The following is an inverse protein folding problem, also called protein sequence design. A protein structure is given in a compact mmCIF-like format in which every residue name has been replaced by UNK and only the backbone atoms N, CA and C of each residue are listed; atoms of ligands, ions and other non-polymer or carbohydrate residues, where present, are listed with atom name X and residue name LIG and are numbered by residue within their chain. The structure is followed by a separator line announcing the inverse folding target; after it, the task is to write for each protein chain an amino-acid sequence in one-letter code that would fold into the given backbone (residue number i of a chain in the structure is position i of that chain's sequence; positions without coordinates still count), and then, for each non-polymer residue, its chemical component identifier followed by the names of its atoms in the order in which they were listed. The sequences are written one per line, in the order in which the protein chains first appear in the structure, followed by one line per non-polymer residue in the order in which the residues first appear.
data_IF_628552531264
#
_entry.id   IF_628552531264
#
_cell.length_a   1.000
_cell.length_b   1.000
_cell.length_c   1.000
_cell.angle_alpha   90.00
_cell.angle_beta   90.00
_cell.angle_gamma   90.00
#
_symmetry.space_group_name_H-M   'P 1'
#
loop_
_entity.id
_entity.type
_entity.pdbx_description
1 polymer ?
#
# COMPACT_ATOMS: atom_id res chain seq x y z
N UNK A 1 23.53 10.88 2.12
CA UNK A 1 22.36 9.83 2.70
C UNK A 1 21.58 9.45 1.97
N UNK A 2 21.78 8.13 1.42
CA UNK A 2 21.10 7.37 0.90
C UNK A 2 19.55 7.41 1.35
N UNK A 3 18.52 7.20 0.39
CA UNK A 3 17.10 7.09 0.94
C UNK A 3 16.90 5.99 2.09
N UNK A 4 17.63 4.26 1.92
CA UNK A 4 17.74 3.86 2.83
C UNK A 4 18.24 3.82 3.86
N UNK A 5 19.76 4.38 4.31
CA UNK A 5 19.80 5.38 5.41
C UNK A 5 18.98 6.37 5.94
N UNK A 6 18.22 7.34 5.75
CA UNK A 6 17.16 7.99 6.61
C UNK A 6 16.34 6.78 7.07
N UNK A 7 15.55 5.93 6.50
CA UNK A 7 14.59 4.99 6.84
C UNK A 7 15.22 4.24 7.97
N UNK A 8 16.36 3.84 8.04
CA UNK A 8 16.77 2.84 9.30
C UNK A 8 16.97 4.19 9.99
N UNK A 9 17.72 5.01 10.20
CA UNK A 9 17.21 6.11 11.26
C UNK A 9 16.10 6.68 11.82
N UNK A 10 14.86 6.58 11.47
CA UNK A 10 13.68 6.87 11.71
C UNK A 10 12.50 5.39 12.12
N UNK A 11 13.46 4.34 11.73
CA UNK A 11 12.92 3.16 12.07
C UNK A 11 13.54 2.49 13.51
N UNK A 12 15.30 3.13 13.59
CA UNK A 12 15.73 2.94 15.20
C UNK A 12 14.76 3.19 16.21
N UNK A 13 14.65 4.37 15.86
CA UNK A 13 13.76 5.69 16.75
C UNK A 13 12.18 5.45 16.84
N UNK A 14 11.40 4.29 15.79
CA UNK A 14 10.54 3.85 15.86
C UNK A 14 10.37 2.62 17.49
N UNK A 15 9.94 3.35 18.35
CA UNK A 15 9.49 1.81 18.79
C UNK A 15 7.96 1.34 18.42
N UNK A 16 7.55 -0.11 18.21
CA UNK A 16 6.64 -1.09 18.03
C UNK A 16 6.58 -2.27 18.84
N UNK A 17 5.03 -2.52 19.41
CA UNK A 17 5.24 -3.67 20.01
C UNK A 17 6.48 -5.24 19.17
N UNK A 18 6.06 -6.48 20.07
CA UNK A 18 6.42 -7.29 19.35
C UNK A 18 6.14 -7.89 18.01
N UNK A 19 6.30 -8.21 16.98
CA UNK A 19 5.60 -8.39 15.41
C UNK A 19 5.49 -9.53 15.53
N UNK A 20 3.72 -9.33 15.09
CA UNK A 20 3.15 -10.83 15.30
C UNK A 20 2.31 -10.97 13.61
N UNK A 21 2.51 -11.94 13.10
CA UNK A 21 1.85 -12.25 11.72
C UNK A 21 0.73 -12.44 11.98
N UNK A 22 0.23 -13.22 12.82
CA UNK A 22 -1.27 -13.34 13.49
C UNK A 22 -2.08 -12.28 13.46
N UNK A 23 -1.48 -11.11 14.29
CA UNK A 23 -2.02 -9.70 14.74
C UNK A 23 -2.13 -8.83 13.60
N UNK A 24 -1.20 -8.73 12.53
CA UNK A 24 -0.83 -8.13 11.29
C UNK A 24 -2.05 -8.81 10.54
N UNK A 25 -2.42 -9.85 10.67
CA UNK A 25 -3.15 -10.51 9.76
C UNK A 25 -4.98 -9.92 9.94
N UNK A 26 -4.89 -9.97 11.36
CA UNK A 26 -6.25 -9.39 11.94
C UNK A 26 -6.53 -7.87 11.75
N UNK A 27 -5.12 -6.99 11.73
CA UNK A 27 -5.45 -5.87 11.31
C UNK A 27 -5.39 -5.30 9.83
N UNK A 28 -5.92 -6.00 8.95
CA UNK A 28 -5.72 -5.84 7.35
C UNK A 28 -7.08 -5.14 7.37
N UNK A 29 -8.65 -5.69 7.94
CA UNK A 29 -9.63 -4.81 7.90
C UNK A 29 -9.67 -3.73 8.30
N UNK A 30 -8.99 -3.33 9.62
CA UNK A 30 -8.86 -1.67 10.21
C UNK A 30 -8.31 -1.20 9.37
N UNK A 31 -7.12 -1.58 8.50
CA UNK A 31 -6.20 -0.90 7.74
C UNK A 31 -6.89 -0.80 6.52
N UNK A 32 -7.89 -1.32 5.93
CA UNK A 32 -8.47 -1.05 4.90
C UNK A 32 -9.78 -0.17 5.25
N UNK A 33 -10.74 -0.18 6.25
CA UNK A 33 -11.68 0.74 6.89
C UNK A 33 -10.67 2.30 6.77
N UNK A 34 -9.18 2.24 7.14
CA UNK A 34 -8.80 3.52 7.45
C UNK A 34 -8.60 4.35 5.81
N UNK A 35 -8.31 2.91 4.75
CA UNK A 35 -8.30 3.47 3.24
C UNK A 35 -9.42 3.77 3.05
N UNK A 36 -10.45 3.41 3.75
CA UNK A 36 -11.91 3.66 2.28
C UNK A 36 -12.32 5.23 3.56
N UNK A 37 -12.31 5.70 4.77
CA UNK A 37 -12.34 6.39 5.12
C UNK A 37 -11.32 7.66 5.00
N UNK A 38 -10.06 7.77 4.87
CA UNK A 38 -9.10 8.24 4.28
C UNK A 38 -9.16 9.88 5.06
N UNK A 39 -8.97 9.87 6.24
CA UNK A 39 -8.89 11.17 7.34
C UNK A 39 -8.00 11.96 7.28
N UNK A 40 -7.96 12.75 7.34
CA UNK A 40 -6.84 14.03 7.03
C UNK A 40 -5.52 13.29 7.65
N UNK A 41 -5.29 12.86 9.19
CA UNK A 41 -4.38 12.52 10.04
C UNK A 41 -4.05 10.69 9.30
N UNK A 42 -4.91 10.07 8.62
CA UNK A 42 -4.68 8.84 8.02
C UNK A 42 -2.99 8.59 8.15
N UNK A 43 -2.29 8.84 8.12
CA UNK A 43 -0.74 8.47 7.80
C UNK A 43 -0.25 8.52 9.14
N UNK A 44 -0.70 9.20 10.59
CA UNK A 44 -0.33 9.19 11.78
C UNK A 44 -0.90 7.58 12.17
N UNK A 45 -2.29 7.37 12.01
CA UNK A 45 -3.38 6.24 12.61
C UNK A 45 -2.86 5.02 11.61
N UNK A 46 -2.39 5.41 10.60
CA UNK A 46 -1.85 4.05 10.02
C UNK A 46 -0.47 3.81 10.52
N UNK A 47 0.25 4.51 11.52
CA UNK A 47 1.60 4.28 11.88
C UNK A 47 1.17 3.55 13.08
N UNK A 48 0.26 4.42 13.92
CA UNK A 48 -0.33 3.68 14.92
C UNK A 48 -0.73 2.16 15.16
N UNK A 49 -1.48 1.96 13.94
CA UNK A 49 -2.00 0.54 13.73
C UNK A 49 -0.76 -0.33 13.30
N UNK A 50 0.28 0.10 12.22
CA UNK A 50 1.41 -1.08 11.98
C UNK A 50 2.16 -1.08 13.12
N UNK A 51 2.52 0.20 14.23
CA UNK A 51 3.01 -0.35 15.78
C UNK A 51 2.74 -1.33 16.71
N UNK A 52 1.56 -1.23 16.54
CA UNK A 52 0.58 -1.84 17.72
C UNK A 52 0.64 -3.71 17.23
N UNK A 53 0.87 -3.97 15.92
CA UNK A 53 1.30 -5.07 15.17
C UNK A 53 2.78 -5.77 14.81
N UNK A 54 3.61 -4.51 15.42
CA UNK A 54 4.65 -4.81 15.69
C UNK A 54 5.73 -4.17 13.74
N UNK A 55 5.06 -3.51 13.20
CA UNK A 55 5.67 -3.11 11.70
C UNK A 55 5.79 -1.92 11.89
N UNK A 56 7.39 -1.56 11.81
CA UNK A 56 7.92 -0.63 11.56
C UNK A 56 6.76 0.63 10.20
N UNK A 57 6.35 1.63 10.09
CA UNK A 57 5.48 2.24 9.03
C UNK A 57 6.90 3.82 9.64
N UNK A 58 7.26 4.34 8.03
CA UNK A 58 8.28 4.80 8.20
C UNK A 58 7.59 5.87 6.90
N UNK A 59 7.58 7.44 6.84
CA UNK A 59 7.36 7.94 5.89
C UNK A 59 8.87 9.01 5.61
N UNK A 60 9.45 8.92 3.74
CA UNK A 60 10.69 9.57 3.78
C UNK A 60 10.36 10.40 2.43
N UNK A 61 10.91 11.53 2.45
CA UNK A 61 11.03 12.16 0.94
C UNK A 61 11.18 11.75 -0.01
N UNK A 62 10.73 11.91 -1.24
CA UNK A 62 10.94 11.26 -2.40
C UNK A 62 12.62 12.35 -2.67
N UNK A 63 13.62 11.25 -2.84
CA UNK A 63 15.13 11.89 -3.39
C UNK A 63 14.80 11.84 -4.92
N UNK A 64 15.25 12.71 -5.47
CA UNK A 64 15.94 12.87 -7.11
C UNK A 64 16.50 11.83 -7.34
N UNK A 65 15.91 11.16 -8.74
CA UNK A 65 16.31 9.92 -8.89
C UNK A 65 16.55 8.90 -8.76
N UNK A 66 15.76 8.61 -7.08
CA UNK A 66 15.24 7.17 -6.69
C UNK A 66 13.90 7.31 -6.77
N UNK A 67 13.77 6.14 -7.79
CA UNK A 67 11.99 5.95 -8.03
C UNK A 67 10.91 5.32 -7.10
N UNK A 68 11.22 5.37 -5.94
CA UNK A 68 10.59 3.93 -5.47
C UNK A 68 9.32 4.93 -4.52
N UNK A 69 8.59 4.12 -4.92
CA UNK A 69 7.32 4.34 -4.01
C UNK A 69 6.68 3.71 -2.69
N UNK A 70 7.45 2.67 -2.11
CA UNK A 70 7.84 1.98 -1.12
C UNK A 70 8.73 0.70 -1.08
N UNK A 71 8.80 0.21 0.15
CA UNK A 71 9.77 -0.69 0.12
C UNK A 71 9.60 -1.43 1.51
N UNK A 72 10.22 -2.42 2.07
CA UNK A 72 10.03 -3.25 2.94
C UNK A 72 11.49 -4.28 2.80
N UNK A 73 11.82 -4.04 4.38
CA UNK A 73 12.84 -4.81 5.09
C UNK A 73 12.65 -5.34 6.76
N UNK A 74 13.88 -5.94 6.98
CA UNK A 74 13.40 -6.31 8.44
C UNK A 74 14.81 -5.72 9.18
N UNK A 75 14.39 -4.68 9.97
CA UNK A 75 14.96 -4.23 10.75
C UNK A 75 15.35 -4.71 12.25
N UNK A 76 16.42 -5.10 12.89
CA UNK A 76 16.63 -6.16 14.60
C UNK A 76 14.86 -6.88 14.51
N UNK A 77 14.69 -7.92 13.75
CA UNK A 77 13.56 -8.26 13.93
C UNK A 77 11.91 -7.52 13.41
N UNK A 78 12.23 -6.71 13.37
CA UNK A 78 10.93 -6.28 13.48
C UNK A 78 10.74 -5.64 11.85
N UNK A 79 9.86 -6.23 11.24
CA UNK A 79 9.60 -5.60 9.48
C UNK A 79 9.25 -4.08 9.30
N UNK A 80 10.21 -3.37 8.11
CA UNK A 80 9.84 -1.89 8.32
C UNK A 80 9.58 -1.48 6.89
N UNK A 81 8.47 -0.78 7.19
CA UNK A 81 7.93 -0.25 5.74
C UNK A 81 8.19 1.27 5.55
N UNK A 82 8.61 1.49 4.33
CA UNK A 82 9.14 2.68 3.78
C UNK A 82 8.36 2.93 2.92
N UNK A 83 7.68 4.39 2.75
CA UNK A 83 6.65 5.05 2.29
C UNK A 83 7.18 6.51 1.52
N UNK A 84 7.27 6.85 0.52
CA UNK A 84 7.82 7.90 0.08
C UNK A 84 6.18 9.08 -0.63
N UNK A 85 5.48 8.30 -0.57
CA UNK A 85 4.31 9.45 -1.62
C UNK A 85 4.87 10.28 -2.84
N UNK A 86 5.38 9.60 -3.62
CA UNK A 86 5.95 9.98 -4.84
C UNK A 86 5.29 10.53 -5.36
N UNK A 87 3.86 9.78 -6.14
CA UNK A 87 2.84 10.72 -7.20
C UNK A 87 1.85 11.58 -6.06
N UNK A 88 2.21 11.44 -5.10
CA UNK A 88 0.87 12.47 -3.99
C UNK A 88 -0.92 11.62 -4.53
N UNK A 89 -0.88 10.57 -4.85
CA UNK A 89 -2.03 10.23 -5.15
C UNK A 89 -2.60 8.93 -4.16
N UNK A 90 -3.73 9.20 -3.30
CA UNK A 90 -4.10 8.26 -2.65
C UNK A 90 -4.58 6.87 -3.45
N UNK A 91 -4.64 6.46 -4.19
CA UNK A 91 -4.84 5.43 -4.68
C UNK A 91 -3.62 4.82 -4.65
N UNK A 92 -2.53 5.18 -5.56
CA UNK A 92 -0.93 4.53 -5.45
C UNK A 92 -0.63 4.69 -4.09
N UNK A 93 -0.98 5.66 -3.33
CA UNK A 93 -0.15 5.20 -1.85
C UNK A 93 -0.68 4.19 -0.99
N UNK A 94 -2.20 3.81 -1.11
CA UNK A 94 -2.48 2.50 -0.47
C UNK A 94 -2.23 1.58 -1.39
N UNK A 95 -1.90 1.40 -2.94
CA UNK A 95 -1.95 -0.29 -3.25
C UNK A 95 -0.41 -0.39 -2.94
N UNK A 96 0.37 0.65 -2.48
CA UNK A 96 1.90 0.60 -2.29
C UNK A 96 1.81 0.20 -1.24
N UNK A 97 1.06 0.48 -0.33
CA UNK A 97 1.57 0.00 1.15
C UNK A 97 0.83 -1.61 1.38
N UNK A 98 -0.35 -2.02 0.76
CA UNK A 98 -0.87 -2.99 0.69
C UNK A 98 0.17 -4.04 0.07
N UNK A 99 1.06 -3.75 -1.05
CA UNK A 99 2.06 -4.15 -1.77
C UNK A 99 2.89 -4.59 -0.69
N UNK A 100 3.54 -3.80 -0.05
CA UNK A 100 4.47 -4.13 0.95
C UNK A 100 4.64 -4.77 1.82
N UNK A 101 3.10 -4.86 2.52
CA UNK A 101 2.39 -5.17 3.51
C UNK A 101 2.64 -6.97 2.95
N UNK A 102 2.05 -7.49 1.56
CA UNK A 102 2.13 -8.42 1.07
C UNK A 102 3.56 -9.19 1.27
N UNK A 103 5.24 -8.09 1.15
CA UNK A 103 6.46 -8.92 1.06
C UNK A 103 6.03 -9.21 2.93
N UNK A 104 5.50 -8.74 3.89
CA UNK A 104 6.06 -9.23 4.88
C UNK A 104 5.25 -10.21 4.97
N UNK A 105 4.02 -10.37 4.69
CA UNK A 105 3.40 -11.98 4.61
C UNK A 105 3.55 -12.88 4.09
N UNK A 106 3.77 -12.85 3.28
CA UNK A 106 4.24 -13.66 1.86
C UNK A 106 5.65 -14.48 1.65
N UNK A 107 6.82 -13.57 2.09
CA UNK A 107 8.04 -14.07 1.76
C UNK A 107 8.76 -13.69 3.00
N UNK A 108 8.54 -12.52 4.27
CA UNK A 108 8.83 -13.16 5.48
C UNK A 108 10.90 -12.74 5.63
N UNK A 109 11.48 -12.76 6.73
CA UNK A 109 12.58 -12.34 6.83
C UNK A 109 13.64 -13.26 6.09
N UNK A 110 12.96 -14.35 5.55
CA UNK A 110 14.15 -15.41 5.07
C UNK A 110 15.02 -14.78 3.47
N UNK A 111 13.99 -14.35 3.05
CA UNK A 111 14.06 -14.24 1.58
C UNK A 111 14.47 -13.04 1.13
N UNK A 112 14.67 -11.80 2.40
CA UNK A 112 15.07 -10.73 1.65
C UNK A 112 16.58 -10.70 1.66
N UNK A 113 17.59 -12.06 2.41
CA UNK A 113 18.58 -11.72 3.14
C UNK A 113 19.50 -12.34 1.56
N UNK A 114 18.98 -13.01 0.19
CA UNK A 114 19.45 -13.55 -0.49
C UNK A 114 19.44 -12.82 -1.77
N UNK A 115 20.58 -11.61 -1.84
CA UNK A 115 20.89 -10.64 -2.57
C UNK A 115 21.55 -10.87 -3.64
N UNK A 116 21.93 -12.09 -4.04
CA UNK A 116 23.20 -13.17 -4.82
C UNK A 116 22.68 -13.86 -6.31
N UNK A 117 23.09 -13.22 -7.40
CA UNK A 117 22.94 -13.82 -8.84
C UNK A 117 22.03 -15.13 -9.59
N UNK A 118 20.80 -15.65 -9.09
CA UNK A 118 20.33 -16.50 -9.80
C UNK A 118 18.83 -16.10 -9.70
N UNK A 119 18.32 -14.62 -9.36
CA UNK A 119 17.04 -14.26 -9.09
C UNK A 119 15.89 -13.26 -9.67
N UNK A 120 16.73 -13.05 -10.41
CA UNK A 120 15.48 -12.33 -11.80
C UNK A 120 13.84 -12.55 -11.93
N UNK A 121 13.78 -13.91 -11.83
CA UNK A 121 12.40 -14.77 -12.33
C UNK A 121 12.08 -14.75 -10.98
N UNK A 122 12.64 -15.39 -9.49
CA UNK A 122 11.85 -15.68 -8.40
C UNK A 122 10.98 -14.03 -7.74
N UNK A 123 12.15 -13.19 -8.14
CA UNK A 123 12.41 -12.03 -7.65
C UNK A 123 10.67 -11.28 -8.13
N UNK A 124 10.49 -11.55 -9.54
CA UNK A 124 9.50 -11.31 -10.27
C UNK A 124 8.59 -11.60 -9.98
N UNK A 125 7.90 -13.02 -9.52
CA UNK A 125 7.04 -13.80 -9.03
C UNK A 125 6.99 -13.05 -7.67
N UNK A 126 7.89 -12.64 -6.90
CA UNK A 126 7.45 -12.26 -5.07
C UNK A 126 6.42 -11.04 -5.90
N UNK A 127 6.87 -9.97 -6.63
CA UNK A 127 6.94 -8.92 -7.00
C UNK A 127 5.20 -9.47 -7.47
N UNK A 128 4.83 -10.30 -8.30
CA UNK A 128 3.42 -10.47 -8.80
C UNK A 128 2.82 -11.35 -7.54
N UNK A 129 3.02 -11.90 -6.56
CA UNK A 129 2.65 -12.29 -5.41
C UNK A 129 1.57 -10.83 -4.73
N UNK A 130 2.79 -9.96 -4.42
CA UNK A 130 2.82 -8.87 -3.82
C UNK A 130 1.85 -7.40 -4.59
N UNK A 131 1.55 -7.63 -5.60
CA UNK A 131 0.82 -7.18 -6.41
C UNK A 131 -1.18 -7.72 -6.23
N UNK A 132 -1.03 -9.28 -6.25
CA UNK A 132 -2.02 -10.11 -6.24
C UNK A 132 -2.63 -9.80 -4.90
N UNK A 133 -1.55 -9.62 -3.68
CA UNK A 133 -1.71 -9.18 -2.43
C UNK A 133 -2.95 -7.97 -2.07
N UNK A 134 -2.09 -6.92 -2.49
CA UNK A 134 -2.49 -5.82 -2.51
C UNK A 134 -3.98 -5.74 -3.24
N UNK A 135 -4.24 -6.30 -4.35
CA UNK A 135 -5.35 -5.68 -5.58
C UNK A 135 -6.16 -6.47 -5.04
N UNK A 136 -6.06 -7.73 -4.20
CA UNK A 136 -7.75 -8.46 -3.61
C UNK A 136 -7.45 -7.75 -2.49
N UNK A 137 -6.82 -7.12 -1.42
CA UNK A 137 -7.35 -6.63 -0.39
C UNK A 137 -8.22 -5.29 -0.84
N UNK A 138 -7.38 -4.19 -1.39
CA UNK A 138 -8.32 -3.14 -1.63
C UNK A 138 -9.61 -3.61 -2.61
N UNK A 139 -9.38 -4.66 -3.35
CA UNK A 139 -10.54 -4.42 -4.50
C UNK A 139 -10.21 -6.11 -5.05
N UNK A 140 -11.18 -6.82 -4.38
CA UNK A 140 -11.22 -8.70 -4.88
C UNK A 140 -12.05 -8.38 -6.36
N UNK A 141 -11.67 -9.95 -6.91
CA UNK A 141 -12.04 -10.09 -7.98
C UNK A 141 -13.23 -9.93 -8.46
N UNK A 142 -13.79 -10.57 -7.53
CA UNK A 142 -15.30 -10.60 -7.55
C UNK A 142 -15.83 -9.48 -7.67
N UNK A 143 -15.51 -8.18 -6.84
CA UNK A 143 -16.18 -6.76 -6.61
C UNK A 143 -15.83 -5.99 -7.95
N UNK A 144 -14.67 -6.40 -8.73
CA UNK A 144 -14.00 -5.52 -9.54
C UNK A 144 -14.70 -5.94 -10.70
N UNK A 145 -15.17 -7.32 -10.87
CA UNK A 145 -16.00 -7.87 -11.99
C UNK A 145 -17.75 -7.35 -12.30
N UNK A 146 -18.60 -7.12 -10.89
CA UNK A 146 -19.45 -6.67 -10.88
C UNK A 146 -19.11 -5.55 -10.88
N UNK A 147 -18.19 -4.18 -11.10
CA UNK A 147 -18.69 -2.92 -11.35
C UNK A 147 -18.43 -3.01 -13.09
N UNK A 148 -17.52 -3.86 -13.21
CA UNK A 148 -17.49 -3.82 -14.88
C UNK A 148 -18.57 -4.30 -15.68
N UNK A 149 -19.36 -5.56 -15.00
CA UNK A 149 -20.32 -5.54 -15.80
C UNK A 149 -21.65 -4.55 -15.86
N UNK A 150 -21.68 -3.98 -14.54
CA UNK A 150 -22.87 -3.12 -14.52
C UNK A 150 -22.60 -2.15 -15.34
N UNK A 151 -21.58 -1.70 -15.94
CA UNK A 151 -21.11 -1.40 -17.02
C UNK A 151 -21.42 0.52 -17.41
N UNK A 152 -21.87 0.90 -15.90
CA UNK A 152 -22.00 2.01 -15.80
C UNK A 152 -20.54 3.15 -14.91
N UNK A 153 -19.90 3.59 -15.59
CA UNK A 153 -18.55 4.54 -14.97
C UNK A 153 -18.44 5.73 -13.95
N UNK A 154 -19.86 6.53 -14.63
CA UNK A 154 -20.25 7.63 -13.44
C UNK A 154 -19.54 7.85 -12.32
N UNK A 155 -19.56 9.40 -11.89
CA UNK A 155 -18.92 9.48 -10.81
C UNK A 155 -19.43 8.99 -9.55
N UNK A 156 -21.28 9.01 -9.30
CA UNK A 156 -22.16 8.69 -8.59
C UNK A 156 -22.38 7.05 -8.30
N UNK A 157 -22.21 6.12 -9.57
CA UNK A 157 -21.65 4.52 -9.52
C UNK A 157 -20.51 4.29 -8.81
N UNK A 158 -19.23 4.88 -9.21
CA UNK A 158 -18.30 4.57 -8.49
C UNK A 158 -18.27 4.71 -7.27
N UNK A 159 -18.91 6.00 -6.33
CA UNK A 159 -19.65 6.00 -4.84
C UNK A 159 -19.96 5.10 -4.02
N UNK A 160 -20.67 4.62 -4.92
CA UNK A 160 -21.61 3.84 -4.45
C UNK A 160 -21.18 2.30 -4.42
N UNK A 161 -20.29 1.77 -5.18
CA UNK A 161 -19.38 0.64 -5.34
C UNK A 161 -18.10 1.16 -3.99
N UNK A 162 -17.93 2.15 -3.84
CA UNK A 162 -17.11 2.23 -2.87
C UNK A 162 -17.41 1.96 -1.43
N UNK A 163 -18.27 2.21 -1.09
CA UNK A 163 -18.98 2.40 -0.14
C UNK A 163 -19.48 0.80 0.12
N UNK A 164 -20.75 0.42 -0.81
CA UNK A 164 -20.20 -0.87 -0.89
C UNK A 164 -19.23 -1.80 -0.38
N UNK A 165 -17.90 -1.57 -1.06
CA UNK A 165 -17.33 -2.27 -0.87
C UNK A 165 -16.48 -2.15 0.32
N UNK A 166 -16.03 -1.21 0.81
CA UNK A 166 -15.45 -0.32 1.75
C UNK A 166 -14.33 -0.40 1.42
N UNK A 167 -14.02 0.62 0.18
CA UNK A 167 -12.73 1.36 -0.35
C UNK A 167 -13.12 2.85 -0.56
N UNK A 168 -11.97 3.24 -0.72
CA UNK A 168 -12.01 4.93 -1.17
C UNK A 168 -12.30 4.82 -2.85
N UNK A 169 -12.95 5.99 -3.49
CA UNK A 169 -13.12 5.75 -4.84
C UNK A 169 -12.27 5.97 -5.40
N UNK A 170 -11.05 6.18 -5.12
CA UNK A 170 -9.64 6.53 -5.91
C UNK A 170 -9.18 4.70 -6.52
N UNK A 171 -10.25 4.06 -4.78
CA UNK A 171 -9.06 2.78 -5.56
C UNK A 171 -9.85 2.42 -6.90
N UNK A 172 -11.22 2.28 -7.05
CA UNK A 172 -12.19 2.10 -7.99
C UNK A 172 -11.24 2.39 -9.21
N UNK A 173 -11.55 3.93 -9.27
CA UNK A 173 -10.61 4.58 -10.21
C UNK A 173 -9.70 4.20 -11.31
N UNK A 174 -8.46 3.97 -9.95
CA UNK A 174 -7.29 3.52 -10.08
C UNK A 174 -7.13 2.60 -10.86
N UNK A 175 -7.70 1.06 -10.36
CA UNK A 175 -8.09 -0.09 -10.89
C UNK A 175 -8.30 0.08 -12.82
N UNK A 176 -9.67 0.85 -12.28
CA UNK A 176 -10.26 0.79 -13.81
C UNK A 176 -9.00 1.34 -14.91
N UNK A 177 -8.70 2.38 -14.30
CA UNK A 177 -7.67 3.31 -15.39
C UNK A 177 -6.39 2.23 -15.73
N UNK A 178 -6.17 1.55 -14.83
CA UNK A 178 -4.62 0.82 -14.98
C UNK A 178 -5.30 -0.12 -15.88
N UNK A 179 -6.17 -0.42 -15.81
CA UNK A 179 -7.05 -2.01 -16.56
C UNK A 179 -7.45 -1.23 -18.04
N UNK A 180 -7.32 0.23 -17.88
CA UNK A 180 -7.72 0.96 -19.67
C UNK A 180 -9.26 1.04 -19.55
N UNK A 181 -10.19 0.56 -18.60
CA UNK A 181 -12.07 0.27 -18.97
C UNK A 181 -11.99 1.85 -19.44
N UNK A 182 -11.83 2.65 -18.26
CA UNK A 182 -11.25 4.51 -18.19
C UNK A 182 -10.29 4.73 -18.55
N UNK A 183 -10.29 6.41 -19.50
CA UNK A 183 -9.50 7.15 -20.05
C UNK A 183 -8.41 7.75 -18.10
N UNK A 184 -7.65 7.82 -18.22
CA UNK A 184 -6.81 8.08 -17.18
C UNK A 184 -6.96 9.90 -16.84
N UNK A 185 -7.42 10.59 -17.56
CA UNK A 185 -7.95 11.62 -17.04
C UNK A 185 -9.56 11.75 -16.62
N UNK A 186 -10.18 10.67 -16.68
CA UNK A 186 -11.56 10.80 -16.08
C UNK A 186 -11.54 10.54 -14.36
N UNK A 187 -12.50 11.12 -13.74
CA UNK A 187 -12.65 10.87 -12.41
C UNK A 187 -11.71 11.29 -11.69
N UNK A 188 -10.19 12.32 -12.15
CA UNK A 188 -9.83 13.11 -11.30
C UNK A 188 -9.83 13.88 -10.30
N UNK A 189 -11.04 14.14 -10.03
CA UNK A 189 -11.33 14.78 -8.21
C UNK A 189 -12.04 13.54 -8.11
N UNK A 190 -12.07 12.22 -7.96
CA UNK A 190 -12.18 11.60 -7.12
C UNK A 190 -10.94 10.71 -6.54
N UNK A 191 -9.79 11.60 -7.60
CA UNK A 191 -8.75 10.88 -6.22
C UNK A 191 -7.75 11.97 -5.62
N UNK A 192 -7.47 11.61 -4.25
CA UNK A 192 -7.02 12.96 -3.31
C UNK A 192 -5.86 13.04 -3.34
N UNK A 193 -5.24 13.82 -3.43
CA UNK A 193 -3.94 14.70 -2.88
C UNK A 193 -3.06 13.81 -1.90
N UNK A 194 -2.16 13.73 -1.34
CA UNK A 194 -1.24 13.27 -0.13
C UNK A 194 -0.25 13.99 0.21
N UNK A 195 -0.75 14.65 1.55
CA UNK A 195 0.68 14.90 2.11
C UNK A 195 1.37 14.52 3.20
N UNK A 196 2.69 13.80 3.31
CA UNK A 196 2.54 12.91 3.99
C UNK A 196 4.12 13.96 4.67
N UNK A 197 4.59 15.16 4.11
CA UNK A 197 5.43 16.15 4.96
C UNK A 197 5.05 17.63 4.88
N UNK A 198 4.73 17.89 6.22
CA UNK A 198 3.80 19.63 6.47
C UNK A 198 5.25 20.26 6.31
#
# INVERSE_FOLDING_TARGET
MCIRDRGEVQAAETEVCEFSEKALREAIPAMKSLCAEHPADFAVALQELCAKVGVKLVYTPCLPKAPINGSTRWINDAPCIQMTGRHKRNDIFWFTFFHELGHILLHGKKDIFLEDIEYADKQKEKEEEADAFSSRTLLSQAEENEIIRQGDFSADTIRYYAEKFNVHPAIIVGRLQHKKVIPFTAHSTLIEKIELFN
#
